data_IF_601626328367
#
_entry.id   IF_601626328367
#
_cell.length_a   1.000
_cell.length_b   1.000
_cell.length_c   1.000
_cell.angle_alpha   90.00
_cell.angle_beta   90.00
_cell.angle_gamma   90.00
#
_symmetry.space_group_name_H-M   'P 1'
#
loop_
_entity.id
_entity.type
_entity.pdbx_description
1 polymer ?
#
# COMPACT_ATOMS: atom_id res chain seq x y z
N UNK A 1 -3.42 22.11 -9.81
CA UNK A 1 -4.43 22.50 -9.54
C UNK A 1 -5.23 22.47 -8.56
N UNK A 2 -6.41 23.11 -7.99
CA UNK A 2 -7.31 23.35 -7.12
C UNK A 2 -8.55 22.36 -7.65
N UNK A 3 -8.95 22.16 -8.50
CA UNK A 3 -9.68 21.29 -9.25
C UNK A 3 -9.55 19.74 -9.20
N UNK A 4 -8.14 19.78 -9.54
CA UNK A 4 -7.92 17.61 -9.37
C UNK A 4 -7.59 17.73 -7.80
N UNK A 5 -7.31 18.76 -6.90
CA UNK A 5 -7.33 18.31 -4.92
C UNK A 5 -8.59 17.96 -4.66
N UNK A 6 -9.83 18.67 -5.04
CA UNK A 6 -11.32 19.11 -4.81
C UNK A 6 -11.61 17.61 -5.42
N UNK A 7 -11.41 17.23 -6.27
CA UNK A 7 -11.96 15.87 -7.44
C UNK A 7 -11.61 14.74 -6.60
N UNK A 8 -9.82 14.74 -6.51
CA UNK A 8 -9.14 13.58 -5.52
C UNK A 8 -9.97 13.13 -4.37
N UNK A 9 -9.86 14.35 -3.35
CA UNK A 9 -11.07 14.19 -2.30
C UNK A 9 -12.30 13.67 -2.26
N UNK A 10 -12.99 14.05 -3.46
CA UNK A 10 -14.61 13.45 -3.90
C UNK A 10 -14.63 11.83 -4.15
N UNK A 11 -13.37 11.50 -5.19
CA UNK A 11 -13.49 10.33 -6.11
C UNK A 11 -12.50 9.18 -5.28
N UNK A 12 -11.51 9.59 -4.35
CA UNK A 12 -10.58 8.86 -4.14
C UNK A 12 -11.22 7.79 -2.81
N UNK A 13 -11.83 8.72 -1.96
CA UNK A 13 -13.02 7.47 -0.65
C UNK A 13 -14.08 6.45 -1.41
N UNK A 14 -14.70 7.22 -2.24
CA UNK A 14 -15.66 6.25 -2.99
C UNK A 14 -14.65 5.12 -3.88
N UNK A 15 -13.35 5.03 -4.59
CA UNK A 15 -12.85 4.63 -5.23
C UNK A 15 -12.32 3.19 -4.30
N UNK A 16 -11.69 3.79 -3.41
CA UNK A 16 -11.17 2.56 -2.30
C UNK A 16 -12.03 2.06 -1.40
N UNK A 17 -13.10 2.42 -1.23
CA UNK A 17 -14.71 1.56 -0.59
C UNK A 17 -14.69 0.42 -1.91
N UNK A 18 -15.04 0.97 -3.07
CA UNK A 18 -15.69 -0.21 -3.90
C UNK A 18 -14.66 -1.15 -4.56
N UNK A 19 -13.65 -0.86 -4.50
CA UNK A 19 -12.21 -1.88 -4.60
C UNK A 19 -11.97 -2.43 -3.30
N UNK A 20 -12.36 -1.98 -2.24
CA UNK A 20 -11.40 -3.20 -0.70
C UNK A 20 -11.38 -4.34 -1.42
N UNK A 21 -12.71 -4.85 -1.69
CA UNK A 21 -13.04 -6.27 -1.92
C UNK A 21 -11.75 -7.40 -2.81
N UNK A 22 -11.71 -6.18 -3.81
CA UNK A 22 -11.12 -6.76 -4.84
C UNK A 22 -8.89 -6.09 -4.75
N UNK A 23 -8.27 -5.47 -3.75
CA UNK A 23 -7.25 -5.15 -3.38
C UNK A 23 -6.73 -5.52 -2.53
N UNK A 24 -5.44 -5.84 -3.00
CA UNK A 24 -4.45 -6.62 -1.71
C UNK A 24 -3.47 -5.10 -1.34
N UNK A 25 -3.77 -4.99 0.20
CA UNK A 25 -3.40 -3.99 1.20
C UNK A 25 -1.66 -3.37 0.79
N UNK A 26 -1.13 -5.17 1.41
CA UNK A 26 0.16 -4.77 1.15
C UNK A 26 0.76 -6.48 0.98
N UNK A 27 2.05 -6.98 1.25
CA UNK A 27 1.85 -8.31 0.91
C UNK A 27 1.73 -8.99 2.31
N UNK A 28 1.96 -9.16 2.99
CA UNK A 28 1.30 -9.95 4.34
C UNK A 28 -0.46 -9.78 4.23
N UNK A 29 -1.04 -9.36 3.41
CA UNK A 29 -2.35 -9.59 3.32
C UNK A 29 -2.86 -10.19 1.91
N UNK A 30 -1.73 -10.53 0.76
CA UNK A 30 -1.94 -11.34 -0.22
C UNK A 30 -1.21 -12.51 0.02
N UNK A 31 -0.19 -12.34 1.70
CA UNK A 31 -0.10 -14.07 1.87
C UNK A 31 -0.82 -14.51 2.69
N UNK A 32 -1.72 -13.70 3.42
CA UNK A 32 -2.79 -14.22 4.33
C UNK A 32 -3.66 -15.01 3.36
N UNK A 33 -4.46 -13.70 2.47
CA UNK A 33 -5.24 -14.63 1.83
C UNK A 33 -5.34 -15.87 0.60
N UNK A 34 -3.42 -15.80 0.31
CA UNK A 34 -3.23 -17.20 -0.24
C UNK A 34 -3.26 -18.42 0.70
N UNK A 35 -2.62 -18.24 1.76
CA UNK A 35 -2.22 -19.07 3.03
C UNK A 35 -3.84 -19.54 2.91
N UNK A 36 -5.16 -18.95 3.25
CA UNK A 36 -6.43 -19.20 3.18
C UNK A 36 -6.79 -19.87 2.22
N UNK A 37 -6.46 -19.69 0.88
CA UNK A 37 -6.85 -20.14 -0.36
C UNK A 37 -6.37 -21.32 -0.51
N UNK A 38 -4.57 -21.84 0.38
CA UNK A 38 -4.37 -23.49 0.20
C UNK A 38 -4.65 -23.89 1.43
N UNK A 39 -5.29 -23.22 2.23
CA UNK A 39 -5.74 -24.53 3.41
C UNK A 39 -7.42 -24.74 2.83
N UNK A 40 -8.13 -24.63 2.11
CA UNK A 40 -9.00 -25.09 1.49
C UNK A 40 -8.88 -26.31 0.71
N UNK A 41 -9.79 -27.03 1.11
CA UNK A 41 -9.74 -28.27 0.16
C UNK A 41 -10.33 -27.65 -1.13
N UNK A 42 -9.28 -28.72 -2.33
CA UNK A 42 -8.97 -29.04 -3.43
C UNK A 42 -8.90 -27.68 -4.27
N UNK A 43 -8.32 -26.67 -3.39
CA UNK A 43 -7.84 -25.06 -4.15
C UNK A 43 -6.75 -25.51 -4.89
N UNK A 44 -4.92 -25.29 -3.68
CA UNK A 44 -4.09 -25.59 -3.97
C UNK A 44 -3.34 -27.08 -4.76
N UNK A 45 -4.09 -27.31 -5.84
CA UNK A 45 -3.17 -28.60 -6.39
C UNK A 45 -2.06 -28.18 -7.24
N UNK A 46 -1.16 -29.61 -7.67
CA UNK A 46 0.26 -29.42 -8.06
C UNK A 46 -0.14 -28.64 -9.21
N UNK A 47 -1.09 -28.66 -10.03
CA UNK A 47 -0.96 -28.03 -11.01
C UNK A 47 -1.33 -27.01 -11.13
N UNK A 48 -1.73 -26.05 -9.63
CA UNK A 48 -2.43 -24.87 -9.76
C UNK A 48 -1.16 -24.15 -10.80
N UNK A 49 -1.38 -22.81 -11.31
CA UNK A 49 -0.95 -21.89 -11.86
C UNK A 49 -1.24 -20.56 -11.00
N UNK A 50 0.09 -19.65 -10.74
CA UNK A 50 -0.52 -18.45 -10.26
C UNK A 50 0.19 -17.77 -11.46
N UNK A 51 -0.57 -16.97 -12.10
CA UNK A 51 -0.96 -15.47 -13.03
C UNK A 51 -0.65 -14.42 -12.24
N UNK A 52 0.04 -13.45 -13.00
CA UNK A 52 0.49 -12.12 -12.22
C UNK A 52 0.36 -11.29 -13.63
N UNK A 53 -0.03 -9.78 -13.80
CA UNK A 53 -0.50 -9.21 -14.90
C UNK A 53 0.19 -7.74 -14.32
N UNK A 54 1.35 -7.54 -14.78
CA UNK A 54 2.07 -5.72 -14.66
C UNK A 54 1.17 -5.15 -16.04
N UNK A 55 0.73 -3.66 -15.65
CA UNK A 55 0.26 -2.85 -16.10
C UNK A 55 0.97 -1.98 -16.79
N UNK A 56 2.11 -1.86 -17.93
CA UNK A 56 3.01 -1.08 -18.15
C UNK A 56 3.12 0.43 -17.77
N UNK A 57 1.56 1.09 -18.51
CA UNK A 57 1.37 1.96 -18.75
C UNK A 57 0.07 3.31 -17.81
N UNK A 58 -0.16 2.12 -16.78
CA UNK A 58 -1.18 2.44 -15.67
C UNK A 58 -1.44 4.10 -15.67
N UNK A 59 -0.53 5.10 -15.55
CA UNK A 59 -0.84 6.75 -15.93
C UNK A 59 -1.14 6.96 -17.16
N UNK A 60 -1.18 6.27 -17.96
CA UNK A 60 -1.31 7.14 -19.89
C UNK A 60 -2.38 5.84 -20.07
N UNK A 61 -2.84 5.02 -19.33
CA UNK A 61 -4.13 3.93 -19.90
C UNK A 61 -5.11 4.48 -21.18
N UNK A 62 -5.67 5.62 -21.16
CA UNK A 62 -6.76 5.52 -22.06
C UNK A 62 -6.70 7.23 -22.67
N UNK A 63 -7.75 7.45 -23.62
CA UNK A 63 -7.36 8.42 -24.13
C UNK A 63 -8.18 9.37 -22.82
N UNK A 64 -8.32 10.59 -22.59
CA UNK A 64 -9.35 11.89 -21.66
C UNK A 64 -10.73 11.49 -22.00
N UNK A 65 -11.29 11.11 -22.80
CA UNK A 65 -12.57 10.57 -23.31
C UNK A 65 -13.40 9.73 -22.51
N UNK A 66 -12.40 8.04 -22.77
CA UNK A 66 -12.63 7.11 -22.64
C UNK A 66 -12.63 7.28 -20.69
N UNK A 67 -11.61 7.43 -20.28
CA UNK A 67 -11.09 7.58 -18.62
C UNK A 67 -12.10 8.22 -18.12
N UNK A 68 -12.45 9.55 -18.67
CA UNK A 68 -14.47 10.63 -17.79
C UNK A 68 -15.71 9.66 -18.11
N UNK A 69 -15.54 9.01 -19.61
CA UNK A 69 -16.73 8.07 -19.75
C UNK A 69 -16.86 6.66 -18.44
N UNK A 70 -15.88 6.00 -18.29
CA UNK A 70 -15.26 5.14 -17.65
C UNK A 70 -16.00 5.48 -16.26
N UNK A 71 -15.31 6.57 -15.30
CA UNK A 71 -15.87 7.24 -14.44
C UNK A 71 -17.30 7.42 -13.87
N UNK A 72 -17.77 7.64 -14.87
CA UNK A 72 -19.40 8.28 -15.27
C UNK A 72 -20.04 6.82 -14.94
N UNK A 73 -19.44 5.73 -15.71
CA UNK A 73 -20.32 4.71 -15.62
C UNK A 73 -19.97 3.88 -14.24
N UNK A 74 -19.15 3.92 -13.41
CA UNK A 74 -18.83 2.78 -12.56
C UNK A 74 -19.71 3.95 -11.05
N UNK A 75 -19.41 5.52 -11.08
CA UNK A 75 -20.73 5.93 -10.48
C UNK A 75 -21.94 5.84 -10.45
N UNK A 76 -22.55 5.44 -11.93
CA UNK A 76 -24.03 5.31 -11.72
C UNK A 76 -24.07 3.26 -11.42
N UNK A 77 -23.40 2.99 -11.51
CA UNK A 77 -22.98 1.35 -11.45
C UNK A 77 -23.07 0.90 -9.67
N UNK A 78 -22.81 1.98 -9.31
CA UNK A 78 -22.73 1.84 -7.39
C UNK A 78 -23.45 3.08 -6.93
N UNK A 79 -25.20 3.20 -6.99
CA UNK A 79 -25.70 4.37 -6.74
C UNK A 79 -25.26 4.32 -4.77
N UNK A 80 -25.53 3.27 -4.35
CA UNK A 80 -25.07 3.18 -2.80
C UNK A 80 -24.13 4.08 -2.14
N UNK A 81 -22.87 3.59 -3.05
CA UNK A 81 -21.93 4.67 -2.26
C UNK A 81 -21.60 5.97 -2.92
N UNK A 82 -22.53 6.11 -4.08
CA UNK A 82 -22.61 7.64 -4.51
C UNK A 82 -23.11 8.35 -3.44
N UNK A 83 -23.83 7.87 -2.55
CA UNK A 83 -24.11 8.85 -1.38
C UNK A 83 -23.14 9.60 -0.64
N UNK A 84 -21.68 9.90 -1.05
CA UNK A 84 -20.68 10.52 -0.92
C UNK A 84 -20.70 11.33 -1.48
N UNK A 85 -21.25 11.60 -2.89
CA UNK A 85 -21.23 12.45 -3.78
C UNK A 85 -22.84 13.77 -3.70
N UNK A 86 -23.21 13.15 -2.36
CA UNK A 86 -24.75 14.28 -1.89
C UNK A 86 -25.10 15.60 -2.57
N UNK A 87 -24.15 16.46 -3.29
CA UNK A 87 -24.32 17.92 -3.74
C UNK A 87 -24.23 17.63 -4.94
N UNK A 88 -23.31 16.78 -5.84
CA UNK A 88 -22.54 17.39 -7.23
C UNK A 88 -23.25 15.90 -8.31
N UNK A 89 -23.66 16.27 -9.08
CA UNK A 89 -24.25 15.28 -10.20
C UNK A 89 -23.29 14.83 -10.62
N UNK A 90 -23.24 13.49 -11.66
CA UNK A 90 -22.58 12.96 -12.55
C UNK A 90 -22.00 14.01 -13.21
N UNK A 91 -22.78 14.40 -13.88
CA UNK A 91 -21.92 15.83 -15.18
C UNK A 91 -21.72 16.75 -14.86
N UNK A 92 -21.41 16.94 -13.53
CA UNK A 92 -20.62 18.44 -13.12
C UNK A 92 -19.62 17.23 -13.07
N UNK A 93 -19.02 16.69 -12.25
CA UNK A 93 -17.87 15.54 -12.27
C UNK A 93 -17.31 15.19 -13.36
N UNK A 94 -17.73 14.90 -14.45
CA UNK A 94 -17.40 15.07 -16.01
C UNK A 94 -16.94 15.94 -16.67
N UNK A 95 -17.83 17.39 -16.52
CA UNK A 95 -17.12 18.13 -16.91
C UNK A 95 -16.26 19.29 -15.74
N UNK A 96 -15.65 18.98 -15.03
CA UNK A 96 -14.73 19.00 -14.08
C UNK A 96 -13.23 18.38 -14.52
N UNK A 97 -13.49 17.06 -14.40
CA UNK A 97 -12.83 15.95 -15.31
C UNK A 97 -12.04 16.55 -16.42
N UNK A 98 -12.77 16.80 -17.47
CA UNK A 98 -12.50 17.50 -18.81
C UNK A 98 -11.99 18.90 -18.37
N UNK A 99 -12.03 19.78 -17.54
CA UNK A 99 -11.30 20.88 -17.77
C UNK A 99 -9.84 20.61 -16.81
N UNK A 100 -10.22 19.63 -16.25
CA UNK A 100 -8.88 19.25 -15.63
C UNK A 100 -7.60 18.36 -16.73
N UNK A 101 -8.02 17.29 -17.43
CA UNK A 101 -7.90 16.55 -18.19
C UNK A 101 -7.21 17.43 -19.20
N UNK A 102 -8.07 18.23 -20.43
CA UNK A 102 -7.59 18.61 -21.30
C UNK A 102 -6.72 20.14 -21.31
N UNK A 103 -6.71 20.39 -19.96
CA UNK A 103 -6.10 21.92 -19.31
C UNK A 103 -4.88 21.41 -18.85
N UNK A 104 -4.35 20.60 -19.14
CA UNK A 104 -2.81 19.85 -18.09
C UNK A 104 -2.14 20.05 -19.38
N UNK A 105 -0.91 21.26 -19.45
CA UNK A 105 -0.07 21.53 -20.62
C UNK A 105 1.46 21.31 -19.53
N UNK A 106 2.33 20.99 -20.32
CA UNK A 106 3.24 21.33 -19.70
C UNK A 106 4.55 21.82 -20.84
N UNK A 107 5.35 22.48 -20.60
CA UNK A 107 6.54 23.46 -21.49
C UNK A 107 7.66 21.88 -21.27
N UNK A 108 8.09 22.17 -23.24
CA UNK A 108 9.52 21.83 -23.40
C UNK A 108 9.84 21.87 -24.72
N UNK A 109 11.55 21.63 -24.45
CA UNK A 109 11.78 22.34 -25.64
C UNK A 109 11.50 23.62 -26.60
N UNK A 110 11.00 24.67 -25.83
CA UNK A 110 10.64 25.87 -26.62
C UNK A 110 9.16 25.53 -26.88
N UNK A 111 8.16 24.75 -26.58
CA UNK A 111 6.74 24.58 -27.28
C UNK A 111 5.82 23.72 -25.82
N UNK A 112 4.94 23.90 -26.29
CA UNK A 112 3.89 23.75 -24.89
C UNK A 112 3.00 22.34 -25.29
N UNK A 113 3.01 21.83 -24.92
CA UNK A 113 2.33 20.02 -25.09
C UNK A 113 1.42 19.77 -24.64
N UNK A 114 0.26 19.32 -24.45
CA UNK A 114 -0.82 18.91 -23.63
C UNK A 114 -0.87 16.96 -23.97
N UNK A 115 -1.19 16.49 -22.72
CA UNK A 115 -2.09 15.20 -22.45
C UNK A 115 -2.83 14.89 -23.58
N UNK A 116 -2.27 13.98 -24.51
CA UNK A 116 -3.81 13.18 -25.23
C UNK A 116 -4.19 11.67 -24.66
N UNK A 117 -3.35 11.24 -23.77
CA UNK A 117 -4.06 10.25 -22.91
C UNK A 117 -2.90 10.69 -21.03
N UNK A 118 -4.29 9.99 -20.43
CA UNK A 118 -3.95 9.76 -19.13
C UNK A 118 -3.87 11.66 -18.54
N UNK A 119 -2.62 11.62 -17.57
CA UNK A 119 -2.27 12.67 -16.82
C UNK A 119 -1.16 12.92 -16.31
N UNK A 120 -0.20 13.85 -16.12
CA UNK A 120 0.72 13.75 -15.15
C UNK A 120 0.80 12.68 -13.98
N UNK A 121 2.14 11.37 -13.95
CA UNK A 121 1.98 11.04 -12.78
C UNK A 121 2.23 11.36 -11.52
N UNK A 122 2.68 12.84 -11.24
CA UNK A 122 1.98 13.26 -10.16
C UNK A 122 1.84 14.08 -9.62
N UNK A 123 0.25 13.69 -10.23
CA UNK A 123 -1.41 14.42 -9.53
C UNK A 123 -1.66 13.32 -8.83
N UNK A 124 -2.14 13.04 -8.01
CA UNK A 124 -3.09 12.18 -6.79
C UNK A 124 -4.42 11.65 -7.71
N UNK A 125 -4.82 12.91 -8.83
CA UNK A 125 -6.29 12.38 -9.17
C UNK A 125 -5.85 11.41 -10.45
N UNK A 126 -4.83 11.76 -11.11
CA UNK A 126 -4.29 10.25 -12.47
C UNK A 126 -4.09 8.91 -11.58
N UNK A 127 -3.62 8.99 -10.39
CA UNK A 127 -3.59 7.52 -9.77
C UNK A 127 -4.99 6.95 -9.42
N UNK A 128 -6.23 8.22 -9.22
CA UNK A 128 -7.47 7.58 -8.31
C UNK A 128 -8.25 7.20 -10.04
N UNK A 129 -8.20 8.24 -10.68
CA UNK A 129 -8.64 7.84 -12.32
C UNK A 129 -8.00 6.55 -12.90
N UNK A 130 -6.89 6.11 -12.72
CA UNK A 130 -6.46 5.03 -13.30
C UNK A 130 -7.20 3.91 -12.42
N UNK A 131 -6.90 4.54 -11.32
CA UNK A 131 -7.23 2.70 -10.31
C UNK A 131 -9.22 2.55 -10.77
N UNK A 132 -9.59 3.42 -10.70
CA UNK A 132 -11.03 3.51 -11.25
C UNK A 132 -11.41 3.13 -12.74
N UNK A 133 -10.32 3.49 -13.34
CA UNK A 133 -10.54 2.51 -14.99
C UNK A 133 -10.21 1.06 -14.88
N UNK A 134 -9.18 0.93 -13.91
CA UNK A 134 -8.34 -0.45 -14.15
C UNK A 134 -9.49 -1.36 -13.30
N UNK A 135 -10.01 -0.72 -12.12
CA UNK A 135 -11.62 -1.48 -11.54
C UNK A 135 -12.87 -1.82 -12.32
N UNK A 136 -12.89 -1.47 -13.62
CA UNK A 136 -13.80 -1.29 -14.72
C UNK A 136 -13.10 -2.19 -15.41
N UNK A 137 -11.98 -2.31 -15.69
CA UNK A 137 -11.29 -3.11 -16.71
C UNK A 137 -11.53 -4.30 -16.07
N UNK A 138 -10.83 -4.83 -15.46
CA UNK A 138 -10.36 -5.78 -14.45
C UNK A 138 -11.62 -6.97 -14.42
N UNK A 139 -12.84 -6.15 -14.43
CA UNK A 139 -14.26 -7.21 -14.34
C UNK A 139 -13.88 -7.97 -16.30
N UNK A 140 -13.05 -8.03 -16.93
CA UNK A 140 -12.75 -8.63 -18.17
C UNK A 140 -12.28 -10.24 -17.94
N UNK A 141 -11.44 -9.62 -16.78
CA UNK A 141 -10.48 -11.29 -16.31
C UNK A 141 -11.51 -11.54 -15.41
N UNK A 142 -12.13 -11.41 -14.19
CA UNK A 142 -13.38 -12.05 -13.38
C UNK A 142 -14.33 -12.58 -13.77
N UNK A 143 -14.83 -12.38 -15.10
CA UNK A 143 -15.70 -12.64 -15.56
C UNK A 143 -15.21 -14.33 -16.09
N UNK A 144 -13.63 -14.76 -16.21
CA UNK A 144 -14.03 -15.78 -16.31
C UNK A 144 -12.62 -16.55 -15.30
N UNK A 145 -12.71 -15.79 -14.15
CA UNK A 145 -12.10 -16.75 -12.65
C UNK A 145 -12.95 -17.60 -12.18
N UNK A 146 -12.86 -18.36 -11.98
CA UNK A 146 -13.98 -19.40 -11.32
C UNK A 146 -13.82 -18.85 -9.88
N UNK A 147 -15.32 -18.72 -8.92
CA UNK A 147 -15.31 -18.41 -7.85
C UNK A 147 -14.26 -18.76 -6.74
N UNK A 148 -13.68 -20.35 -7.40
CA UNK A 148 -13.03 -21.14 -5.73
C UNK A 148 -11.44 -20.44 -6.30
N UNK A 149 -11.01 -19.89 -7.26
CA UNK A 149 -9.56 -19.28 -7.27
C UNK A 149 -9.53 -17.94 -6.84
N UNK A 150 -8.64 -17.73 -6.29
CA UNK A 150 -8.10 -16.33 -5.70
C UNK A 150 -7.96 -15.02 -6.63
N UNK A 151 -8.08 -13.82 -6.74
CA UNK A 151 -7.95 -12.65 -6.98
C UNK A 151 -8.10 -12.01 -6.60
N UNK A 152 -7.26 -10.89 -6.74
CA UNK A 152 -6.89 -9.66 -6.44
C UNK A 152 -5.79 -8.98 -7.27
N UNK A 153 -6.50 -7.82 -6.72
CA UNK A 153 -4.92 -6.30 -7.34
C UNK A 153 -4.40 -5.54 -6.29
N UNK A 154 -3.26 -5.15 -6.82
CA UNK A 154 -2.39 -3.85 -6.19
C UNK A 154 -2.63 -2.30 -7.08
N UNK A 155 -2.06 -1.75 -7.31
CA UNK A 155 -2.06 -0.42 -7.85
C UNK A 155 -2.15 -0.87 -9.65
N UNK A 156 -0.70 -1.38 -9.53
CA UNK A 156 -0.43 -1.51 -11.17
C UNK A 156 -0.43 -3.36 -11.40
N UNK A 157 -0.73 -4.15 -10.53
CA UNK A 157 -0.69 -5.21 -10.60
C UNK A 157 -1.82 -5.83 -10.41
N UNK A 158 -2.16 -7.38 -11.43
CA UNK A 158 -2.92 -8.26 -11.01
C UNK A 158 -2.57 -9.65 -10.59
N UNK A 159 -2.96 -9.81 -9.72
CA UNK A 159 -2.94 -11.62 -9.61
C UNK A 159 -3.80 -12.04 -9.33
N UNK A 160 -3.94 -13.77 -9.91
CA UNK A 160 -4.43 -14.38 -9.68
C UNK A 160 -4.32 -16.10 -9.65
N UNK A 161 -5.28 -17.55 -9.20
CA UNK A 161 -4.70 -18.71 -8.96
C UNK A 161 -5.55 -19.26 -10.23
N UNK A 162 -5.33 -20.37 -11.40
CA UNK A 162 -6.18 -20.84 -12.16
C UNK A 162 -5.46 -22.61 -12.42
N UNK A 163 -6.63 -23.49 -11.91
CA UNK A 163 -6.98 -24.82 -12.07
C UNK A 163 -7.23 -24.95 -13.06
N UNK A 164 -7.67 -24.70 -14.61
CA UNK A 164 -8.54 -24.84 -15.11
C UNK A 164 -7.17 -25.30 -16.26
N UNK A 165 -7.98 -25.57 -17.51
CA UNK A 165 -6.63 -25.57 -18.62
C UNK A 165 -5.90 -24.33 -19.02
N UNK A 166 -4.42 -24.60 -19.66
CA UNK A 166 -3.64 -23.25 -19.84
C UNK A 166 -4.12 -23.36 -21.54
N UNK A 167 -4.72 -24.00 -22.37
CA UNK A 167 -4.89 -23.63 -23.44
C UNK A 167 -6.08 -22.31 -23.01
N UNK A 168 -6.93 -22.39 -22.04
CA UNK A 168 -8.59 -21.75 -21.91
C UNK A 168 -7.63 -20.26 -21.35
N UNK A 169 -6.48 -20.49 -20.23
CA UNK A 169 -6.06 -19.44 -20.06
C UNK A 169 -5.10 -18.03 -21.19
N UNK A 170 -4.41 -19.37 -21.79
CA UNK A 170 -3.90 -18.33 -22.89
C UNK A 170 -5.09 -17.67 -23.87
N UNK A 171 -5.99 -18.24 -24.34
CA UNK A 171 -7.45 -17.86 -24.84
C UNK A 171 -8.30 -16.24 -24.41
N UNK A 172 -8.13 -16.95 -23.23
CA UNK A 172 -8.45 -15.74 -22.63
C UNK A 172 -7.93 -13.75 -22.33
N UNK A 173 -6.40 -14.87 -22.19
CA UNK A 173 -5.75 -13.46 -21.91
C UNK A 173 -5.46 -12.68 -23.35
N UNK A 174 -5.18 -13.76 -24.57
CA UNK A 174 -4.90 -13.12 -25.50
C UNK A 174 -6.39 -11.97 -25.98
N UNK A 175 -7.58 -12.57 -25.41
CA UNK A 175 -8.74 -11.99 -25.54
C UNK A 175 -8.90 -10.40 -25.32
N UNK A 176 -8.17 -10.69 -23.89
CA UNK A 176 -8.59 -9.09 -22.96
C UNK A 176 -7.51 -8.40 -24.03
N UNK A 177 -6.33 -9.16 -24.32
CA UNK A 177 -5.44 -7.81 -24.80
C UNK A 177 -6.01 -7.27 -26.24
N UNK A 178 -6.45 -8.09 -26.98
CA UNK A 178 -7.34 -7.85 -28.03
C UNK A 178 -8.58 -6.89 -28.00
N UNK A 179 -9.00 -6.98 -26.73
CA UNK A 179 -10.39 -5.91 -26.71
C UNK A 179 -9.76 -4.58 -25.87
N UNK A 180 -8.73 -4.54 -25.10
CA UNK A 180 -8.16 -3.26 -24.75
C UNK A 180 -6.66 -3.07 -25.15
N UNK A 181 -6.55 -2.49 -26.73
CA UNK A 181 -5.01 -2.60 -26.85
C UNK A 181 -4.53 -1.02 -26.12
N UNK A 182 -5.17 -0.92 -25.62
CA UNK A 182 -4.59 0.56 -25.07
C UNK A 182 -3.57 0.49 -23.70
N UNK A 183 -4.41 -0.64 -23.22
CA UNK A 183 -3.59 -1.66 -22.01
C UNK A 183 -2.42 -2.14 -22.17
N UNK A 184 -1.32 -1.62 -21.88
CA UNK A 184 0.05 -2.58 -21.95
C UNK A 184 0.24 -3.42 -21.13
N UNK A 185 0.40 -4.88 -21.30
CA UNK A 185 0.33 -5.76 -20.43
C UNK A 185 2.12 -6.75 -20.46
N UNK A 186 2.13 -6.94 -19.32
CA UNK A 186 3.39 -7.90 -19.14
C UNK A 186 2.97 -8.94 -17.94
N UNK A 187 2.87 -10.55 -18.92
CA UNK A 187 2.12 -11.03 -18.28
C UNK A 187 2.90 -12.58 -17.64
N UNK A 188 3.13 -13.05 -16.71
CA UNK A 188 3.44 -13.79 -16.12
C UNK A 188 2.67 -15.05 -15.62
N UNK A 189 2.86 -16.36 -16.36
CA UNK A 189 1.95 -17.64 -15.81
C UNK A 189 3.05 -18.78 -15.07
N UNK A 190 2.59 -19.40 -14.14
CA UNK A 190 3.78 -20.72 -13.57
C UNK A 190 3.24 -21.16 -12.59
N UNK A 191 3.81 -22.16 -12.08
CA UNK A 191 4.21 -22.32 -10.27
C UNK A 191 4.58 -21.90 -9.83
N UNK A 192 5.41 -20.61 -10.47
CA UNK A 192 6.25 -20.07 -9.71
C UNK A 192 6.24 -18.41 -10.35
N UNK A 193 5.92 -17.45 -9.38
CA UNK A 193 5.64 -16.08 -9.78
C UNK A 193 6.02 -15.19 -8.80
N UNK A 194 6.19 -13.93 -9.69
CA UNK A 194 6.69 -12.39 -8.65
C UNK A 194 5.14 -11.60 -8.32
N UNK A 195 4.74 -11.17 -7.53
CA UNK A 195 3.88 -9.98 -6.93
C UNK A 195 4.04 -9.23 -6.12
N UNK A 196 4.10 -8.33 -5.52
CA UNK A 196 4.31 -7.39 -4.08
C UNK A 196 5.36 -7.55 -3.77
N UNK A 197 6.54 -7.36 -4.10
CA UNK A 197 7.98 -7.72 -3.52
C UNK A 197 8.22 -9.37 -2.99
N UNK A 198 7.03 -10.13 -3.48
CA UNK A 198 7.24 -11.51 -2.95
C UNK A 198 6.93 -13.02 -4.20
N UNK A 199 8.29 -13.49 -4.23
CA UNK A 199 7.74 -14.64 -5.02
C UNK A 199 7.58 -16.16 -4.24
N UNK A 200 6.14 -16.56 -4.84
CA UNK A 200 5.50 -17.29 -5.38
C UNK A 200 5.55 -18.49 -5.74
N UNK A 201 5.54 -19.89 -5.22
CA UNK A 201 5.58 -20.75 -5.57
C UNK A 201 4.92 -21.78 -4.96
N UNK A 202 4.21 -22.71 -6.55
CA UNK A 202 3.65 -23.89 -5.72
C UNK A 202 4.84 -24.97 -6.27
N UNK A 203 5.08 -25.87 -4.73
CA UNK A 203 6.13 -27.07 -4.21
C UNK A 203 4.58 -28.15 -4.28
N UNK A 204 4.20 -28.86 -5.43
CA UNK A 204 3.25 -30.54 -5.51
C UNK A 204 2.12 -29.74 -4.50
N UNK A 205 1.84 -28.91 -4.80
CA UNK A 205 0.10 -28.34 -3.88
C UNK A 205 0.59 -27.73 -2.31
N UNK A 206 1.95 -27.45 -2.26
CA UNK A 206 2.02 -26.70 -1.06
C UNK A 206 2.64 -24.96 -1.74
N UNK A 207 1.94 -24.05 -0.88
CA UNK A 207 2.66 -22.88 -1.12
C UNK A 207 3.79 -22.65 -0.30
N UNK A 208 4.30 -22.11 -1.50
CA UNK A 208 5.83 -21.55 -0.28
C UNK A 208 5.97 -20.50 -1.03
N UNK A 209 6.51 -19.00 -0.17
CA UNK A 209 6.83 -17.87 -0.52
C UNK A 209 8.00 -17.41 0.26
N UNK A 210 8.89 -16.12 -0.58
CA UNK A 210 9.66 -15.87 0.24
C UNK A 210 9.71 -13.83 -0.22
N UNK A 211 10.53 -13.54 0.34
CA UNK A 211 10.66 -12.43 -0.15
C UNK A 211 11.70 -12.42 -1.40
N UNK A 212 11.21 -11.09 -2.72
CA UNK A 212 11.71 -10.99 -3.95
C UNK A 212 12.15 -9.87 -3.99
N UNK A 213 13.76 -9.33 -3.83
CA UNK A 213 14.36 -8.23 -4.84
C UNK A 213 14.76 -8.63 -6.01
N UNK A 214 14.08 -7.33 -6.77
CA UNK A 214 14.26 -7.22 -8.09
C UNK A 214 16.08 -6.57 -8.43
N UNK A 215 16.62 -7.43 -8.96
CA UNK A 215 18.02 -7.40 -9.40
C UNK A 215 18.20 -5.86 -9.62
N UNK A 216 17.54 -5.13 -11.05
CA UNK A 216 17.49 -4.25 -11.20
C UNK A 216 17.04 -2.81 -10.19
N UNK A 217 16.41 -3.49 -9.28
CA UNK A 217 16.08 -1.46 -8.10
C UNK A 217 17.14 -1.86 -7.23
N UNK A 218 17.90 -0.81 -6.65
CA UNK A 218 18.56 -0.42 -6.08
C UNK A 218 18.13 -0.63 -4.86
N UNK A 219 18.31 -1.34 -3.82
CA UNK A 219 17.64 -1.40 -2.69
C UNK A 219 18.69 -0.85 -2.11
N UNK A 220 18.60 0.64 -2.13
CA UNK A 220 19.36 1.49 -1.08
C UNK A 220 18.25 1.65 -0.13
N UNK A 221 18.11 1.01 1.50
CA UNK A 221 17.84 1.13 2.55
C UNK A 221 18.36 2.83 2.66
N UNK A 222 17.58 3.60 3.72
CA UNK A 222 17.61 4.87 3.93
C UNK A 222 18.84 5.23 4.54
N UNK A 223 19.94 5.80 3.95
CA UNK A 223 20.94 5.70 4.16
C UNK A 223 21.57 6.26 6.04
N UNK A 224 22.43 5.79 5.93
CA UNK A 224 22.59 6.37 7.46
C UNK A 224 23.48 7.81 7.79
N UNK A 225 22.81 8.46 7.37
CA UNK A 225 23.21 10.02 6.87
C UNK A 225 22.84 11.01 7.63
N UNK A 226 23.52 11.96 7.70
CA UNK A 226 22.88 12.95 8.89
C UNK A 226 21.86 14.09 8.15
N UNK A 227 20.85 13.80 8.47
CA UNK A 227 19.42 14.39 8.11
C UNK A 227 17.91 13.30 8.63
N UNK A 228 17.89 12.30 9.07
CA UNK A 228 17.09 11.32 9.32
C UNK A 228 17.12 10.80 10.81
N UNK A 229 15.63 11.54 11.04
CA UNK A 229 15.53 10.55 12.40
C UNK A 229 16.03 9.04 13.57
N UNK A 230 17.06 8.97 14.02
CA UNK A 230 16.83 8.00 14.61
C UNK A 230 15.57 6.50 14.78
N UNK A 231 14.63 7.42 14.65
CA UNK A 231 13.29 6.80 14.82
C UNK A 231 12.95 6.27 13.53
N UNK A 232 12.72 6.70 12.23
CA UNK A 232 12.55 6.53 10.87
C UNK A 232 13.96 5.14 10.62
N UNK A 233 14.94 5.45 10.96
CA UNK A 233 15.91 4.40 10.97
C UNK A 233 15.52 2.87 11.54
N UNK A 234 15.30 2.61 12.76
CA UNK A 234 14.47 1.66 13.64
C UNK A 234 13.26 1.41 12.80
N UNK A 235 12.02 1.99 12.44
CA UNK A 235 11.03 1.74 11.72
C UNK A 235 11.23 0.72 10.54
N UNK A 236 12.17 1.63 9.90
CA UNK A 236 12.15 0.43 8.36
C UNK A 236 12.77 -0.70 8.72
N UNK A 237 13.97 -0.73 9.56
CA UNK A 237 14.54 -2.11 9.86
C UNK A 237 13.66 -3.30 10.32
N UNK A 238 12.44 -2.53 11.58
CA UNK A 238 11.54 -3.24 12.18
C UNK A 238 10.71 -3.54 11.19
N UNK A 239 10.74 -2.88 10.59
CA UNK A 239 8.91 -3.31 9.30
C UNK A 239 9.31 -3.74 8.59
N UNK A 240 10.55 -4.19 7.65
CA UNK A 240 11.47 -5.00 7.58
C UNK A 240 11.48 -6.97 7.51
N UNK A 241 11.61 -6.30 8.72
CA UNK A 241 12.32 -7.69 10.05
C UNK A 241 10.71 -8.71 9.82
N UNK A 242 9.45 -7.86 10.03
CA UNK A 242 8.10 -8.29 10.18
C UNK A 242 7.62 -8.40 8.65
N UNK A 243 7.91 -7.73 7.85
CA UNK A 243 7.46 -8.45 6.51
C UNK A 243 8.23 -9.61 5.71
N UNK A 244 9.06 -9.40 6.21
CA UNK A 244 9.96 -11.04 6.46
C UNK A 244 9.73 -11.60 7.16
N UNK A 245 9.18 -12.25 8.37
CA UNK A 245 8.68 -13.10 9.17
C UNK A 245 7.26 -13.37 8.59
N UNK A 246 6.51 -12.61 8.03
CA UNK A 246 4.99 -12.78 7.34
C UNK A 246 4.91 -13.43 5.76
N UNK A 247 6.04 -12.99 5.44
CA UNK A 247 6.30 -13.35 3.95
C UNK A 247 6.90 -14.47 3.40
N UNK A 248 8.18 -15.02 4.37
CA UNK A 248 9.05 -16.13 3.92
C UNK A 248 8.08 -17.35 5.16
N UNK A 249 7.33 -18.75 4.00
CA UNK A 249 7.15 -19.38 4.69
C UNK A 249 7.57 -20.57 5.29
N UNK A 250 9.22 -20.43 4.43
CA UNK A 250 10.51 -21.36 5.28
C UNK A 250 11.55 -20.87 5.95
N UNK A 251 11.63 -21.33 7.48
CA UNK A 251 12.97 -20.65 8.22
C UNK A 251 13.64 -19.95 7.37
N UNK A 252 14.63 -21.30 6.83
CA UNK A 252 15.61 -19.99 6.19
C UNK A 252 15.57 -19.31 5.04
N UNK A 253 14.52 -19.10 4.36
CA UNK A 253 14.50 -18.10 3.69
C UNK A 253 14.21 -16.60 4.42
N UNK A 254 13.50 -17.08 5.76
CA UNK A 254 13.35 -15.69 6.93
C UNK A 254 15.07 -15.18 7.36
N UNK A 255 15.83 -16.66 7.43
CA UNK A 255 17.27 -16.19 7.78
C UNK A 255 18.08 -15.77 6.87
N UNK A 256 17.94 -16.20 5.96
CA UNK A 256 18.70 -15.24 4.73
C UNK A 256 18.00 -13.96 4.67
N UNK A 257 17.33 -13.77 4.34
CA UNK A 257 16.34 -12.36 4.55
C UNK A 257 16.91 -11.29 5.69
N UNK A 258 16.87 -12.09 6.75
CA UNK A 258 17.37 -11.63 8.34
C UNK A 258 18.59 -10.79 7.98
N UNK A 259 19.61 -11.85 7.47
CA UNK A 259 20.48 -11.76 7.16
C UNK A 259 21.22 -10.64 6.34
N UNK A 260 20.15 -10.83 5.16
CA UNK A 260 20.78 -10.05 4.16
C UNK A 260 19.93 -8.25 4.36
N UNK A 261 18.90 -8.22 5.65
CA UNK A 261 18.70 -7.12 5.95
C UNK A 261 19.71 -6.21 7.07
N UNK A 262 20.09 -7.47 7.77
CA UNK A 262 21.28 -6.97 8.93
C UNK A 262 22.83 -5.97 7.96
N UNK A 263 22.97 -7.12 6.76
CA UNK A 263 24.42 -6.74 6.03
C UNK A 263 23.87 -5.34 4.67
N UNK A 264 22.33 -5.05 4.79
CA UNK A 264 22.31 -4.04 3.83
C UNK A 264 22.18 -2.89 4.72
N UNK A 265 21.90 -3.55 6.31
CA UNK A 265 22.28 -2.01 7.16
C UNK A 265 23.77 -1.77 7.28
N UNK A 266 24.17 -2.15 7.60
CA UNK A 266 25.95 -2.14 7.91
C UNK A 266 26.64 -1.69 6.68
N UNK A 267 26.02 -2.18 5.48
CA UNK A 267 26.71 -1.17 4.13
C UNK A 267 26.29 -0.21 4.04
N UNK A 268 24.92 0.39 4.50
CA UNK A 268 24.72 2.25 4.55
C UNK A 268 24.40 2.64 5.93
N UNK A 269 25.69 2.30 6.62
CA UNK A 269 26.43 2.73 7.58
C UNK A 269 25.61 2.88 8.70
N UNK A 270 25.05 2.19 9.16
CA UNK A 270 24.57 1.85 10.36
C UNK A 270 25.18 1.02 11.47
N UNK A 271 25.55 1.51 12.55
CA UNK A 271 26.62 0.82 13.51
C UNK A 271 25.80 -0.81 13.86
N UNK A 272 26.73 -1.62 14.32
CA UNK A 272 26.51 -2.83 14.67
C UNK A 272 25.95 -3.33 15.18
N UNK A 273 25.87 -1.94 16.87
CA UNK A 273 25.57 -2.42 17.93
C UNK A 273 23.85 -1.67 17.95
N UNK A 274 23.61 -1.16 16.89
CA UNK A 274 22.12 -0.68 16.81
C UNK A 274 21.23 -1.66 15.77
N UNK A 275 22.04 -2.46 14.55
CA UNK A 275 21.54 -3.44 14.19
C UNK A 275 21.27 -4.59 14.87
N UNK A 276 22.15 -4.93 16.12
CA UNK A 276 21.77 -6.14 17.02
C UNK A 276 20.70 -5.81 18.28
N UNK A 277 20.45 -4.63 18.58
CA UNK A 277 19.51 -3.98 19.37
C UNK A 277 18.50 -4.20 18.70
N UNK A 278 18.34 -4.02 17.12
CA UNK A 278 17.08 -3.57 16.99
C UNK A 278 16.38 -5.04 16.41
N UNK A 279 17.33 -5.92 15.95
CA UNK A 279 17.13 -7.66 16.13
C UNK A 279 16.77 -8.10 16.82
N UNK A 280 17.74 -7.97 17.77
CA UNK A 280 17.28 -8.46 19.33
C UNK A 280 15.93 -7.98 20.21
N UNK A 281 15.47 -6.63 19.95
CA UNK A 281 14.05 -6.34 20.08
C UNK A 281 12.75 -7.04 19.39
N UNK A 282 13.19 -7.37 18.22
CA UNK A 282 12.12 -8.14 17.27
C UNK A 282 11.64 -9.14 17.97
N UNK A 283 13.31 -10.15 18.53
CA UNK A 283 13.09 -11.56 18.46
C UNK A 283 12.20 -11.41 19.97
N UNK A 284 12.82 -10.11 21.38
CA UNK A 284 12.43 -9.75 22.38
C UNK A 284 10.46 -9.78 22.89
N UNK A 285 10.54 -9.24 21.62
CA UNK A 285 8.58 -8.72 21.66
C UNK A 285 7.57 -9.71 21.29
N UNK A 286 8.16 -11.28 20.86
CA UNK A 286 7.26 -12.25 21.59
C UNK A 286 8.31 -13.31 21.97
N UNK A 287 8.88 -12.73 23.19
CA UNK A 287 9.62 -14.05 24.03
C UNK A 287 10.44 -14.95 22.88
N UNK A 288 10.90 -14.62 21.91
CA UNK A 288 11.46 -15.86 20.75
C UNK A 288 12.46 -15.70 20.39
N UNK A 289 13.71 -15.06 21.65
CA UNK A 289 15.12 -14.78 21.84
C UNK A 289 16.18 -16.32 21.41
N UNK A 290 15.72 -17.35 21.88
CA UNK A 290 16.02 -18.85 21.21
C UNK A 290 15.85 -18.73 20.19
N UNK A 291 15.04 -18.36 18.91
CA UNK A 291 14.75 -18.38 17.38
C UNK A 291 15.97 -17.33 16.85
N UNK A 292 16.79 -16.39 17.48
CA UNK A 292 17.80 -16.02 16.95
C UNK A 292 19.15 -16.61 16.50
N UNK A 293 19.53 -18.10 17.35
CA UNK A 293 20.32 -19.17 16.81
C UNK A 293 19.81 -20.51 16.20
N UNK A 294 18.66 -20.82 16.86
CA UNK A 294 18.39 -22.09 16.16
C UNK A 294 17.02 -21.96 15.69
N UNK A 295 16.28 -21.87 14.65
CA UNK A 295 14.91 -22.43 14.69
C UNK A 295 14.47 -23.84 14.01
N UNK A 296 14.12 -24.22 14.10
CA UNK A 296 13.10 -25.54 13.49
C UNK A 296 11.93 -24.42 13.33
N UNK A 297 11.41 -25.66 12.36
CA UNK A 297 10.55 -25.10 11.24
C UNK A 297 8.66 -24.53 11.87
N UNK A 298 8.40 -25.51 13.12
CA UNK A 298 7.44 -25.90 13.73
C UNK A 298 7.68 -24.41 14.82
N UNK A 299 8.32 -23.96 15.80
CA UNK A 299 9.21 -22.92 16.60
C UNK A 299 8.69 -21.53 15.71
N UNK A 300 9.05 -21.52 14.06
CA UNK A 300 9.06 -20.38 13.71
C UNK A 300 7.72 -20.10 13.05
N UNK A 301 6.99 -21.51 12.51
CA UNK A 301 5.43 -20.97 12.49
C UNK A 301 4.29 -20.35 12.99
N UNK A 302 5.13 -20.73 14.82
CA UNK A 302 4.07 -20.17 15.79
C UNK A 302 4.37 -18.77 15.42
N UNK A 303 5.84 -18.31 15.44
CA UNK A 303 6.22 -17.19 15.65
C UNK A 303 5.36 -16.05 14.48
N UNK A 304 5.56 -16.49 13.27
CA UNK A 304 4.82 -16.50 12.38
C UNK A 304 3.90 -15.61 12.33
N UNK A 305 2.81 -16.68 12.87
CA UNK A 305 1.52 -16.90 13.34
C UNK A 305 1.44 -15.78 14.47
N UNK A 306 2.08 -15.39 15.14
CA UNK A 306 1.71 -14.01 16.32
C UNK A 306 2.22 -12.64 15.22
N UNK A 307 3.03 -12.67 14.22
CA UNK A 307 3.18 -11.51 13.86
C UNK A 307 1.80 -11.14 12.57
N UNK A 308 1.13 -12.23 12.25
CA UNK A 308 -0.09 -12.28 10.91
C UNK A 308 -1.46 -11.26 12.41
N UNK A 309 -1.47 -12.12 13.78
CA UNK A 309 -2.38 -11.55 14.41
C UNK A 309 -1.87 -10.12 14.71
N UNK A 310 -1.29 -10.05 14.88
CA UNK A 310 -0.75 -8.55 15.37
C UNK A 310 -0.77 -7.43 14.17
N UNK A 311 -0.16 -7.94 12.75
CA UNK A 311 -0.69 -7.26 11.56
C UNK A 311 -2.41 -6.80 11.58
N UNK A 312 -3.11 -8.40 11.57
CA UNK A 312 -4.26 -7.95 11.54
C UNK A 312 -5.07 -7.09 13.04
N UNK A 313 -4.45 -6.76 13.82
CA UNK A 313 -4.62 -6.09 14.93
C UNK A 313 -4.50 -4.36 14.52
N UNK A 314 -3.24 -4.21 13.74
CA UNK A 314 -3.29 -2.74 13.60
C UNK A 314 -3.92 -2.43 12.24
N UNK A 315 -4.30 -3.62 11.36
CA UNK A 315 -5.34 -3.27 10.61
C UNK A 315 -6.78 -2.61 10.86
N UNK A 316 -6.93 -3.40 11.91
CA UNK A 316 -8.30 -2.91 12.48
C UNK A 316 -8.01 -1.88 13.25
N UNK A 317 -7.29 -1.45 13.82
CA UNK A 317 -7.27 -0.43 14.60
C UNK A 317 -7.26 0.81 13.27
N UNK A 318 -6.44 1.07 12.15
CA UNK A 318 -5.90 1.86 11.15
C UNK A 318 -7.41 1.97 10.89
N UNK A 319 -8.07 0.96 9.98
CA UNK A 319 -9.64 1.15 10.05
C UNK A 319 -10.36 2.01 10.99
N UNK A 320 -9.90 1.47 11.79
CA UNK A 320 -11.11 2.28 13.14
C UNK A 320 -10.46 3.53 13.39
N UNK A 321 -9.53 4.09 13.36
CA UNK A 321 -8.85 5.56 12.89
C UNK A 321 -9.45 6.43 11.48
N UNK A 322 -9.25 5.63 10.80
CA UNK A 322 -9.87 5.96 9.55
C UNK A 322 -11.26 6.33 9.69
N UNK A 323 -12.32 5.80 10.02
CA UNK A 323 -13.34 5.75 10.24
C UNK A 323 -14.12 6.93 11.31
N UNK A 324 -13.17 6.84 12.20
CA UNK A 324 -13.01 8.28 12.98
C UNK A 324 -12.75 9.57 12.26
N UNK A 325 -11.51 9.79 11.43
CA UNK A 325 -11.46 10.63 10.82
C UNK A 325 -12.04 11.17 10.11
N UNK A 326 -13.12 10.19 9.28
CA UNK A 326 -14.46 10.78 8.24
C UNK A 326 -15.33 11.21 9.10
N UNK A 327 -15.63 11.47 9.97
CA UNK A 327 -16.64 11.80 10.86
C UNK A 327 -16.11 13.16 11.48
N UNK A 328 -16.35 14.77 10.94
CA UNK A 328 -15.90 15.59 11.18
C UNK A 328 -15.84 15.90 13.01
N UNK A 329 -16.05 15.06 13.54
CA UNK A 329 -15.90 14.72 15.30
C UNK A 329 -14.49 15.10 15.44
N UNK A 330 -13.37 15.17 14.54
CA UNK A 330 -12.35 14.86 15.10
C UNK A 330 -11.22 16.27 15.19
N UNK A 331 -10.67 17.03 16.36
CA UNK A 331 -9.92 17.48 16.82
C UNK A 331 -8.31 17.45 16.59
N UNK A 332 -7.29 17.23 15.42
CA UNK A 332 -6.18 17.14 15.85
C UNK A 332 -5.14 17.84 16.28
N UNK A 333 -4.58 17.42 17.65
CA UNK A 333 -4.26 18.27 18.30
C UNK A 333 -2.75 18.09 18.23
N UNK A 334 -1.78 18.51 17.34
CA UNK A 334 -0.20 18.65 16.84
C UNK A 334 0.63 19.20 18.70
N UNK A 335 1.27 18.50 18.90
CA UNK A 335 2.22 18.80 20.20
C UNK A 335 3.87 18.74 19.89
N UNK A 336 4.59 19.47 19.86
CA UNK A 336 5.97 19.23 20.07
C UNK A 336 6.42 18.41 21.20
N UNK A 337 7.29 17.74 20.84
CA UNK A 337 7.52 16.76 21.53
C UNK A 337 9.24 16.49 22.14
N UNK A 338 9.77 16.93 23.05
CA UNK A 338 11.47 17.43 22.93
C UNK A 338 11.77 15.64 23.85
N UNK A 339 11.39 15.89 25.02
CA UNK A 339 11.74 14.68 25.80
C UNK A 339 11.30 14.48 27.01
N UNK A 340 11.04 13.62 27.55
CA UNK A 340 10.34 12.23 28.88
C UNK A 340 9.61 11.79 28.19
N UNK A 341 8.46 10.91 29.51
CA UNK A 341 7.94 10.06 28.99
C UNK A 341 6.75 10.43 28.17
N UNK A 342 6.62 9.69 26.92
CA UNK A 342 5.28 10.63 26.04
C UNK A 342 3.94 10.01 26.60
N UNK A 343 3.65 8.87 26.82
CA UNK A 343 2.48 8.06 27.50
C UNK A 343 2.29 9.01 28.92
N UNK A 344 2.80 8.95 29.44
CA UNK A 344 2.37 9.97 30.90
C UNK A 344 1.94 11.56 30.12
N UNK A 345 2.56 12.33 29.44
CA UNK A 345 1.77 13.27 29.05
C UNK A 345 0.48 13.05 28.51
N UNK A 346 0.44 12.14 27.56
CA UNK A 346 -1.13 11.90 26.24
C UNK A 346 -1.83 11.73 27.29
N UNK A 347 -1.47 10.40 28.66
CA UNK A 347 -2.43 10.05 29.44
C UNK A 347 -2.99 11.44 30.54
N UNK A 348 -2.02 12.41 30.47
CA UNK A 348 -2.16 13.75 31.87
C UNK A 348 -2.90 14.47 30.29
N UNK A 349 -2.94 14.72 29.56
CA UNK A 349 -3.63 15.25 28.67
C UNK A 349 -4.70 15.04 28.27
N UNK A 350 -5.51 13.57 28.37
CA UNK A 350 -6.76 12.97 28.15
C UNK A 350 -7.47 13.10 29.52
N UNK A 351 -6.72 12.83 30.89
CA UNK A 351 -7.22 13.19 31.94
C UNK A 351 -7.88 14.44 31.88
N UNK A 352 -6.99 15.87 32.10
CA UNK A 352 -7.34 17.20 31.84
C UNK A 352 -8.11 17.25 30.90
N UNK A 353 -8.14 16.51 29.65
CA UNK A 353 -9.53 16.78 28.40
C UNK A 353 -10.52 16.43 28.65
N UNK A 354 -11.10 15.30 29.24
CA UNK A 354 -12.02 14.67 29.53
C UNK A 354 -12.56 15.62 31.07
N UNK A 355 -11.46 16.07 31.82
CA UNK A 355 -12.13 16.47 32.73
C UNK A 355 -13.04 18.29 32.03
N UNK A 356 -12.24 18.88 31.74
CA UNK A 356 -12.52 19.79 30.59
C UNK A 356 -13.86 19.97 30.04
N UNK A 357 -13.73 18.96 29.16
CA UNK A 357 -14.91 18.83 28.22
C UNK A 357 -16.68 18.63 29.03
N UNK A 358 -16.56 17.80 29.85
CA UNK A 358 -17.44 17.07 30.39
C UNK A 358 -18.17 18.45 31.11
N UNK A 359 -17.52 18.95 31.72
CA UNK A 359 -17.83 20.51 32.30
C UNK A 359 -18.40 21.83 31.20
N UNK A 360 -18.15 21.44 30.01
CA UNK A 360 -18.36 22.58 29.05
C UNK A 360 -19.45 22.58 28.23
N UNK A 361 -20.42 23.45 28.41
CA UNK A 361 -21.97 23.12 27.69
C UNK A 361 -22.21 22.63 26.35
N UNK A 362 -21.11 23.70 25.32
CA UNK A 362 -21.08 23.89 24.02
C UNK A 362 -20.57 22.82 23.23
N UNK A 363 -19.56 22.10 24.21
CA UNK A 363 -18.25 21.26 24.00
C UNK A 363 -18.67 19.96 24.02
N UNK A 364 -19.89 19.18 25.00
CA UNK A 364 -20.03 18.38 25.52
C UNK A 364 -21.47 18.12 24.51
N UNK A 365 -21.88 18.43 23.75
CA UNK A 365 -23.30 18.23 22.97
C UNK A 365 -22.33 17.55 21.74
N UNK A 366 -21.17 18.16 21.02
CA UNK A 366 -20.65 17.49 20.09
C UNK A 366 -19.92 16.78 20.38
N UNK A 367 -19.92 15.35 20.43
CA UNK A 367 -19.05 14.17 20.68
C UNK A 367 -17.87 14.42 19.69
N UNK A 368 -16.71 15.40 20.07
CA UNK A 368 -15.89 15.58 19.40
C UNK A 368 -14.45 14.77 20.45
N UNK A 369 -14.16 14.00 19.18
CA UNK A 369 -12.71 13.45 20.01
C UNK A 369 -11.21 13.87 19.58
N UNK A 370 -10.60 14.36 20.96
CA UNK A 370 -9.16 14.57 20.15
C UNK A 370 -8.04 13.48 20.12
N UNK A 371 -7.51 13.79 18.99
CA UNK A 371 -6.44 12.73 18.69
C UNK A 371 -5.17 13.49 18.80
N UNK A 372 -4.14 13.53 19.17
CA UNK A 372 -2.84 14.08 19.95
C UNK A 372 -1.88 12.66 18.76
N UNK A 373 -1.40 14.11 18.37
CA UNK A 373 -0.41 13.57 17.68
C UNK A 373 0.91 14.29 17.60
N UNK A 374 1.83 13.71 18.07
CA UNK A 374 3.40 14.35 18.37
C UNK A 374 4.53 14.74 17.08
N UNK A 375 4.76 16.14 17.11
CA UNK A 375 5.70 16.52 16.15
C UNK A 375 7.00 16.52 16.61
N UNK A 376 8.10 15.38 16.43
CA UNK A 376 9.00 15.80 17.11
C UNK A 376 9.50 17.29 16.20
N UNK A 377 10.56 18.03 17.24
CA UNK A 377 11.36 19.01 16.40
C UNK A 377 12.21 18.34 16.63
N UNK A 378 12.85 18.40 14.76
CA UNK A 378 13.72 18.55 14.11
C UNK A 378 14.80 18.46 15.04
N UNK A 379 15.70 17.44 15.29
CA UNK A 379 16.94 17.05 15.92
C UNK A 379 17.83 18.40 15.72
N UNK A 380 18.88 18.99 16.57
CA UNK A 380 19.47 20.00 16.04
C UNK A 380 20.66 19.84 14.30
N UNK A 381 20.47 19.11 14.17
CA UNK A 381 20.93 18.75 12.86
C UNK A 381 20.32 18.60 11.59
N UNK A 382 19.03 19.38 11.80
CA UNK A 382 17.78 19.48 10.89
C UNK A 382 17.72 20.71 10.72
N UNK A 383 18.09 21.46 12.33
CA UNK A 383 18.46 23.51 11.74
C UNK A 383 20.11 22.95 10.74
N UNK A 384 20.74 22.59 11.55
CA UNK A 384 21.99 22.74 11.03
C UNK A 384 22.06 22.36 9.40
N UNK A 385 21.20 21.85 8.75
CA UNK A 385 21.14 20.85 7.82
C UNK A 385 19.85 22.16 6.74
N UNK A 386 19.54 23.15 7.14
CA UNK A 386 18.76 23.96 6.01
C UNK A 386 20.14 24.72 5.12
N UNK A 387 19.89 23.65 4.24
CA UNK A 387 21.36 24.49 2.83
C UNK A 387 20.34 26.09 3.20
N UNK A 388 21.31 27.01 3.21
CA UNK A 388 21.45 28.13 2.55
C UNK A 388 20.55 27.88 1.21
N UNK A 389 19.73 29.04 0.63
CA UNK A 389 19.24 28.49 -0.80
C UNK A 389 20.00 29.42 -1.39
N UNK A 390 21.62 28.48 -2.06
CA UNK A 390 22.14 28.58 -3.44
C UNK A 390 21.64 29.09 -4.86
N UNK A 391 21.40 30.32 -4.62
CA UNK A 391 20.82 30.41 -6.20
C UNK A 391 21.95 29.89 -6.94
N UNK A 392 21.51 28.91 -7.92
CA UNK A 392 23.26 28.42 -8.61
C UNK A 392 22.31 28.12 -9.97
N UNK A 393 22.26 29.81 -10.84
CA UNK A 393 21.63 29.13 -11.90
C UNK A 393 23.06 29.08 -13.34
N UNK A 394 23.22 28.07 -14.20
CA UNK A 394 23.66 27.28 -15.25
C UNK A 394 23.65 26.10 -15.45
N UNK A 395 23.68 25.55 -16.47
CA UNK A 395 23.16 26.05 -17.81
C UNK A 395 22.83 25.50 -18.94
#
# INVERSE_FOLDING_TARGET
SKIGKYLNRLLRPFADNIMKSTTFRHEADLIKKLNHYASMEHRLNSTTLFCTIKILNFNVLDIHKNMIDTVAYVLQDHPQTTNILKHISINTIKNLLKIFLYNNKFYSNDKIYTFTKGSPNAMPLTDTLSNIYIFEWQKLILKNIKQNELFGRSKDGIFFTWNSSNDELHTILETIEKQQPNVRLKIFIGSKVQFLNTCIENRHGQLYTRIYHDPTSQSYALPYVSGHTKVKHSHWLRSALIQAACVCSAVDDFNEERIYLELTCLVNGYSLRFVERHVQHFFDYFNANSMRYSMDQTTYDKFRRQWFDFIVMQDDLTDKMEKLDSTDNLIHLNYFYDFGPRCQFNQQFHDLWDHYFDHHAILSKEKSKIILTTKHFHSLNAFLTQEKSTYQVQL
#
